data_IF_407288508156
#
_entry.id   IF_407288508156
#
_cell.length_a   1.000
_cell.length_b   1.000
_cell.length_c   1.000
_cell.angle_alpha   90.00
_cell.angle_beta   90.00
_cell.angle_gamma   90.00
#
_symmetry.space_group_name_H-M   'P 1'
#
loop_
_entity.id
_entity.type
_entity.pdbx_description
1 polymer ?
#
# COMPACT_ATOMS: atom_id res chain seq x y z
N UNK A 1 -1.97 6.46 0.78
CA UNK A 1 -1.46 5.65 -0.16
C UNK A 1 -0.21 6.37 -1.07
N UNK A 2 0.41 6.13 -1.74
CA UNK A 2 2.11 6.69 -1.79
C UNK A 2 2.23 5.78 -3.53
N UNK A 3 2.60 7.09 -4.05
CA UNK A 3 2.71 6.51 -5.86
C UNK A 3 4.23 7.38 -6.38
N UNK A 4 4.65 6.10 -6.52
CA UNK A 4 5.69 6.55 -7.49
C UNK A 4 5.96 6.30 -8.84
N UNK A 5 6.41 7.70 -9.41
CA UNK A 5 6.50 7.35 -11.15
C UNK A 5 8.02 7.91 -11.28
N UNK A 6 8.81 7.06 -12.40
CA UNK A 6 10.09 7.27 -12.66
C UNK A 6 10.25 8.19 -13.57
N UNK A 7 10.54 9.36 -13.10
CA UNK A 7 11.68 10.35 -14.31
C UNK A 7 12.65 11.06 -13.42
N UNK A 8 13.86 11.04 -13.56
CA UNK A 8 15.02 11.12 -13.00
C UNK A 8 14.74 12.92 -13.14
N UNK A 9 15.48 13.69 -12.01
CA UNK A 9 15.30 15.13 -11.41
C UNK A 9 15.44 16.16 -12.11
N UNK A 10 14.82 16.95 -12.00
CA UNK A 10 14.98 18.65 -11.84
C UNK A 10 13.94 19.74 -11.06
N UNK A 11 14.39 20.20 -10.22
CA UNK A 11 13.64 21.05 -9.73
C UNK A 11 12.43 22.05 -10.41
N UNK A 12 11.20 22.38 -9.69
CA UNK A 12 10.45 23.62 -10.26
C UNK A 12 9.36 24.11 -9.29
N UNK A 13 9.14 25.45 -9.11
CA UNK A 13 8.49 26.06 -8.50
C UNK A 13 7.03 26.55 -9.23
N UNK A 14 6.18 26.67 -8.57
CA UNK A 14 5.31 27.57 -8.81
C UNK A 14 3.65 27.55 -8.87
N UNK A 15 2.60 28.34 -8.46
CA UNK A 15 1.47 28.45 -8.49
C UNK A 15 1.22 28.88 -10.16
N UNK A 16 -0.46 28.73 -10.01
CA UNK A 16 -1.80 29.55 -10.63
C UNK A 16 -2.92 28.37 -10.95
N UNK A 17 -3.79 29.04 -10.54
CA UNK A 17 -5.34 29.27 -10.74
C UNK A 17 -5.98 28.45 -11.98
N UNK A 18 -7.58 27.59 -11.78
CA UNK A 18 -8.53 27.67 -13.38
C UNK A 18 -9.17 26.84 -13.10
N UNK A 19 -10.44 27.16 -13.02
CA UNK A 19 -12.14 26.66 -12.69
C UNK A 19 -11.69 24.97 -13.56
N UNK A 20 -12.60 24.08 -13.01
CA UNK A 20 -13.05 22.95 -13.99
C UNK A 20 -14.14 23.20 -14.24
N UNK A 21 -14.39 23.79 -15.39
CA UNK A 21 -15.27 23.73 -16.91
C UNK A 21 -15.19 22.45 -17.18
N UNK A 22 -15.80 21.68 -17.15
CA UNK A 22 -15.82 19.96 -17.60
C UNK A 22 -16.06 20.61 -18.89
N UNK A 23 -14.86 20.82 -20.54
CA UNK A 23 -15.20 20.20 -21.12
C UNK A 23 -15.10 18.65 -21.85
N UNK A 24 -15.56 18.15 -22.76
CA UNK A 24 -14.81 16.64 -22.97
C UNK A 24 -13.92 17.04 -24.46
N UNK A 25 -12.44 16.31 -24.75
CA UNK A 25 -11.87 16.06 -25.57
C UNK A 25 -11.49 14.90 -25.19
N UNK A 26 -11.67 13.54 -26.31
CA UNK A 26 -11.16 12.33 -26.49
C UNK A 26 -9.51 12.47 -26.60
N UNK A 27 -9.36 11.69 -25.05
CA UNK A 27 -7.82 10.88 -25.18
C UNK A 27 -8.40 10.05 -24.40
N UNK A 28 -7.98 8.76 -25.39
CA UNK A 28 -7.93 7.20 -25.51
C UNK A 28 -8.06 7.09 -23.47
N UNK A 29 -9.30 6.55 -23.40
CA UNK A 29 -9.38 5.94 -22.23
C UNK A 29 -9.78 4.86 -22.44
N UNK A 30 -9.56 3.46 -21.75
CA UNK A 30 -9.52 2.31 -21.99
C UNK A 30 -10.85 1.71 -21.62
N UNK A 31 -11.91 1.84 -22.51
CA UNK A 31 -12.25 0.60 -23.24
C UNK A 31 -11.37 -0.37 -22.99
N UNK A 32 -11.61 -1.31 -22.32
CA UNK A 32 -11.09 -2.39 -22.47
C UNK A 32 -9.86 -2.72 -21.44
N UNK A 33 -9.46 -2.49 -20.17
CA UNK A 33 -9.12 -3.19 -19.47
C UNK A 33 -7.00 -2.89 -19.19
N UNK A 34 -6.58 -1.85 -19.75
CA UNK A 34 -5.34 -1.68 -19.87
C UNK A 34 -5.22 -0.86 -19.10
N UNK A 35 -5.04 -0.37 -17.97
CA UNK A 35 -4.95 0.98 -16.71
C UNK A 35 -2.98 0.71 -17.19
N UNK A 36 -2.84 2.15 -17.33
CA UNK A 36 -1.44 2.54 -17.02
C UNK A 36 -1.13 2.75 -16.13
N UNK A 37 -1.19 2.01 -15.19
CA UNK A 37 -0.86 1.65 -13.53
C UNK A 37 -0.79 0.47 -13.34
N UNK A 38 -0.08 -0.22 -11.75
CA UNK A 38 0.05 -0.90 -11.43
C UNK A 38 -0.55 -0.86 -9.76
N UNK A 39 -0.86 -1.09 -9.24
CA UNK A 39 -1.47 -1.75 -7.75
C UNK A 39 -0.37 -2.89 -7.15
N UNK A 40 0.55 -2.07 -6.03
CA UNK A 40 1.76 -3.02 -5.42
C UNK A 40 1.01 -3.67 -4.37
N UNK A 41 0.88 -4.71 -3.61
CA UNK A 41 0.38 -4.88 -2.13
C UNK A 41 1.09 -5.90 -1.38
N UNK A 42 1.32 -6.54 0.18
CA UNK A 42 1.54 -7.28 0.19
C UNK A 42 1.10 -7.99 1.71
N UNK A 43 1.16 -8.93 2.00
CA UNK A 43 0.15 -9.22 2.98
C UNK A 43 0.57 -10.88 3.78
N UNK A 44 1.16 -10.73 4.53
CA UNK A 44 2.10 -11.59 5.23
C UNK A 44 1.46 -12.02 6.99
N UNK A 45 1.12 -13.28 7.23
CA UNK A 45 0.92 -13.71 8.18
C UNK A 45 2.29 -13.37 9.17
N UNK A 46 2.49 -12.29 10.16
CA UNK A 46 3.47 -12.17 11.10
C UNK A 46 3.07 -12.48 12.47
N UNK A 47 1.92 -13.48 12.95
CA UNK A 47 1.27 -14.86 14.07
C UNK A 47 0.83 -13.11 14.75
N UNK A 48 0.40 -12.01 14.32
CA UNK A 48 -0.30 -11.04 15.24
C UNK A 48 -1.71 -11.52 16.33
N UNK A 49 -2.09 -12.47 15.47
CA UNK A 49 -3.39 -13.26 15.98
C UNK A 49 -3.17 -13.58 17.61
N UNK A 50 -1.89 -14.22 17.40
CA UNK A 50 -0.80 -14.92 18.84
C UNK A 50 -0.39 -13.90 19.75
N UNK A 51 -0.48 -13.19 19.41
CA UNK A 51 0.24 -11.49 20.29
C UNK A 51 -0.53 -10.86 21.71
N UNK A 52 0.05 -11.42 23.07
CA UNK A 52 0.07 -11.22 24.44
C UNK A 52 -0.44 -10.02 25.09
N UNK A 53 -1.49 -8.91 23.75
CA UNK A 53 -1.37 -7.65 24.00
C UNK A 53 -3.21 -7.83 23.37
N UNK A 54 -3.85 -6.16 24.22
CA UNK A 54 -5.28 -6.13 23.22
C UNK A 54 -4.98 -5.56 21.92
N UNK A 55 -3.52 -5.72 21.07
CA UNK A 55 -3.68 -5.13 19.61
C UNK A 55 -3.41 -6.28 19.12
N UNK A 56 -3.81 -7.47 19.69
CA UNK A 56 -4.02 -9.12 18.59
C UNK A 56 -5.15 -8.65 17.51
N UNK A 57 -5.10 -9.58 16.53
CA UNK A 57 -6.06 -9.12 15.45
C UNK A 57 -5.74 -10.44 14.56
N UNK A 58 -7.16 -11.19 14.77
CA UNK A 58 -6.89 -12.86 13.93
C UNK A 58 -6.55 -12.30 12.63
N UNK A 59 -5.40 -13.22 11.93
CA UNK A 59 -5.58 -13.36 10.71
C UNK A 59 -6.31 -13.23 9.44
N UNK A 60 -7.60 -13.76 10.24
CA UNK A 60 -9.16 -13.72 9.32
C UNK A 60 -9.38 -12.05 8.82
N UNK A 61 -9.37 -11.61 10.20
CA UNK A 61 -9.76 -10.04 10.29
C UNK A 61 -8.78 -9.19 9.02
N UNK A 62 -7.69 -9.89 8.85
CA UNK A 62 -7.21 -8.73 7.90
C UNK A 62 -7.19 -9.57 6.53
N UNK A 63 -7.24 -10.81 6.14
CA UNK A 63 -8.18 -11.61 5.07
C UNK A 63 -9.31 -10.49 5.02
N UNK A 64 -10.39 -10.26 5.51
CA UNK A 64 -11.40 -9.78 5.25
C UNK A 64 -11.32 -8.40 4.80
N UNK A 65 -10.58 -7.31 5.43
CA UNK A 65 -10.16 -6.32 4.91
C UNK A 65 -9.27 -6.48 3.28
N UNK A 66 -8.66 -7.05 3.34
CA UNK A 66 -7.86 -7.22 1.92
C UNK A 66 -8.80 -7.98 0.77
N UNK A 67 -9.65 -9.08 1.10
CA UNK A 67 -10.99 -9.29 0.58
C UNK A 67 -11.14 -7.98 -0.54
N UNK A 68 -11.45 -6.63 0.34
CA UNK A 68 -11.82 -5.47 0.15
C UNK A 68 -10.97 -5.08 -1.19
N UNK A 69 -9.38 -5.01 -1.05
CA UNK A 69 -8.54 -4.80 -1.85
C UNK A 69 -8.61 -5.50 -2.89
N UNK A 70 -8.87 -7.07 -2.93
CA UNK A 70 -8.90 -7.96 -4.13
C UNK A 70 -9.75 -7.94 -4.75
N UNK A 71 -11.11 -7.66 -4.77
CA UNK A 71 -12.59 -6.79 -5.53
C UNK A 71 -11.81 -5.79 -7.08
N UNK A 72 -11.10 -4.73 -6.33
CA UNK A 72 -10.43 -4.00 -7.18
C UNK A 72 -10.42 -4.16 -9.09
N UNK A 73 -10.67 -4.16 -9.53
CA UNK A 73 -10.43 -3.55 -11.27
C UNK A 73 -9.70 -3.21 -11.84
N UNK A 74 -8.15 -3.97 -11.31
CA UNK A 74 -7.39 -2.75 -11.22
C UNK A 74 -5.80 -3.90 -11.28
N UNK A 75 -4.77 -3.64 -12.46
CA UNK A 75 -3.52 -4.44 -12.45
C UNK A 75 -3.06 -4.36 -11.14
N UNK A 76 -2.88 -5.89 -10.73
CA UNK A 76 -2.81 -5.90 -9.33
C UNK A 76 -0.84 -7.07 -8.80
N UNK A 77 -0.18 -6.77 -8.63
CA UNK A 77 1.05 -7.52 -7.93
C UNK A 77 0.72 -7.22 -6.35
N UNK A 78 0.47 -8.82 -6.12
CA UNK A 78 0.57 -9.36 -4.54
C UNK A 78 1.85 -10.12 -3.72
N UNK A 79 2.52 -9.71 -2.82
CA UNK A 79 3.35 -9.96 -2.40
C UNK A 79 2.68 -10.62 -0.98
N UNK A 80 3.02 -12.29 -0.83
CA UNK A 80 2.06 -12.97 0.11
C UNK A 80 2.79 -14.42 0.24
N UNK A 81 2.19 -15.01 1.86
CA UNK A 81 2.84 -16.12 2.16
C UNK A 81 2.16 -17.36 1.35
N UNK A 82 2.63 -18.01 1.41
CA UNK A 82 1.97 -19.34 1.16
C UNK A 82 1.08 -19.88 1.35
N UNK A 83 0.03 -19.42 2.57
CA UNK A 83 -1.53 -19.94 2.92
C UNK A 83 -2.08 -18.52 2.25
N UNK A 84 -1.24 -17.76 1.70
CA UNK A 84 -2.90 -16.56 1.82
C UNK A 84 -2.68 -16.27 0.28
N UNK A 85 -1.93 -17.54 -0.38
CA UNK A 85 -1.45 -17.31 -2.12
C UNK A 85 -2.89 -17.82 -2.87
N UNK A 86 -3.31 -18.84 -1.72
CA UNK A 86 -4.56 -19.61 -2.18
C UNK A 86 -5.94 -18.70 -2.34
N UNK A 87 -5.90 -17.90 -1.37
CA UNK A 87 -7.11 -16.93 -0.74
C UNK A 87 -6.99 -15.99 -2.15
N UNK A 88 -6.07 -15.18 -2.35
CA UNK A 88 -5.48 -14.23 -3.33
C UNK A 88 -5.91 -14.73 -4.99
N UNK A 89 -5.52 -16.21 -5.20
CA UNK A 89 -6.36 -16.94 -6.96
C UNK A 89 -7.90 -16.84 -6.11
N UNK A 90 -8.34 -17.38 -5.11
CA UNK A 90 -9.80 -17.80 -5.07
C UNK A 90 -10.19 -15.82 -4.91
N UNK A 91 -10.16 -15.21 -4.52
CA UNK A 91 -10.78 -13.95 -4.77
C UNK A 91 -10.36 -13.13 -6.17
N UNK A 92 -9.47 -13.55 -7.43
CA UNK A 92 -8.86 -13.01 -8.06
C UNK A 92 -9.47 -13.79 -9.70
N UNK A 93 -9.75 -15.05 -9.56
CA UNK A 93 -10.09 -15.87 -10.58
C UNK A 93 -10.50 -15.49 -11.45
N UNK A 94 -11.24 -14.33 -11.67
CA UNK A 94 -12.30 -14.41 -12.93
C UNK A 94 -11.58 -12.79 -13.63
N UNK A 95 -10.37 -12.17 -12.37
CA UNK A 95 -9.75 -10.83 -12.98
C UNK A 95 -8.60 -11.16 -14.25
N UNK A 96 -8.91 -12.30 -14.70
CA UNK A 96 -8.22 -12.88 -16.34
C UNK A 96 -6.58 -12.39 -15.85
N UNK A 97 -6.18 -11.69 -16.41
CA UNK A 97 -4.72 -11.46 -16.57
C UNK A 97 -3.90 -10.61 -15.77
N UNK A 98 -4.94 -9.74 -14.94
CA UNK A 98 -4.77 -8.50 -14.31
C UNK A 98 -4.29 -8.89 -12.60
N UNK A 99 -3.54 -10.14 -12.26
CA UNK A 99 -3.02 -10.34 -11.13
C UNK A 99 -1.71 -11.55 -11.28
N UNK A 100 -0.74 -10.71 -10.59
CA UNK A 100 0.46 -11.46 -10.32
C UNK A 100 0.93 -11.64 -9.24
N UNK A 101 0.82 -13.17 -8.26
CA UNK A 101 0.84 -13.17 -7.10
C UNK A 101 2.57 -13.96 -7.35
N UNK A 102 3.36 -13.10 -5.93
CA UNK A 102 4.78 -13.39 -5.64
C UNK A 102 4.48 -13.91 -4.78
N UNK A 103 4.98 -14.95 -4.11
CA UNK A 103 5.24 -15.96 -2.97
C UNK A 103 6.41 -15.08 -1.70
N UNK A 104 6.22 -14.77 -0.94
CA UNK A 104 7.57 -13.92 -0.19
C UNK A 104 7.03 -14.66 1.68
N UNK A 105 8.52 -14.95 2.10
CA UNK A 105 8.37 -15.10 3.43
C UNK A 105 9.06 -13.88 3.98
N UNK A 106 8.96 -13.83 5.62
CA UNK A 106 9.47 -12.81 6.49
C UNK A 106 11.13 -12.93 6.33
N UNK A 107 11.58 -14.02 5.89
CA UNK A 107 13.56 -14.28 5.95
C UNK A 107 13.96 -13.88 4.32
N UNK A 108 12.87 -13.58 3.62
CA UNK A 108 13.04 -13.15 1.72
C UNK A 108 13.11 -11.62 2.34
N UNK A 109 12.63 -11.20 3.06
CA UNK A 109 13.02 -9.25 3.28
C UNK A 109 14.15 -9.08 3.62
N UNK A 110 14.56 -7.56 2.68
CA UNK A 110 16.09 -7.10 2.78
C UNK A 110 16.40 -6.74 4.17
N UNK A 111 15.60 -6.54 5.23
CA UNK A 111 15.83 -5.91 6.16
C UNK A 111 15.27 -7.25 7.25
N UNK A 112 15.43 -8.29 7.18
CA UNK A 112 15.53 -9.68 8.39
C UNK A 112 16.33 -9.94 8.37
N UNK A 113 17.78 -10.06 7.91
CA UNK A 113 19.58 -9.44 8.34
C UNK A 113 19.69 -9.08 9.51
N UNK A 114 18.50 -7.87 10.03
CA UNK A 114 18.98 -6.90 10.84
C UNK A 114 17.75 -7.26 11.94
N UNK A 115 17.05 -8.46 12.13
CA UNK A 115 16.17 -8.53 12.96
C UNK A 115 16.84 -9.12 14.39
N UNK A 116 17.79 -9.39 14.60
CA UNK A 116 18.65 -9.52 15.72
C UNK A 116 18.96 -8.31 16.38
N UNK A 117 19.37 -7.54 15.57
CA UNK A 117 19.83 -6.18 15.64
C UNK A 117 18.57 -4.91 16.24
N UNK A 118 17.58 -5.37 16.05
CA UNK A 118 16.08 -4.59 15.80
C UNK A 118 15.67 -4.97 17.03
N UNK A 119 15.47 -6.62 17.36
CA UNK A 119 15.32 -6.77 18.56
C UNK A 119 16.11 -6.59 19.79
N UNK A 120 17.23 -6.35 19.93
CA UNK A 120 18.29 -6.27 20.67
C UNK A 120 17.96 -4.53 21.17
N UNK A 121 17.96 -3.53 20.18
CA UNK A 121 17.42 -2.44 20.27
C UNK A 121 16.02 -2.13 20.92
N UNK A 122 15.34 -3.11 20.65
CA UNK A 122 13.59 -2.90 21.16
C UNK A 122 13.86 -3.63 22.53
N UNK A 123 15.15 -4.39 23.26
CA UNK A 123 14.46 -4.89 24.60
C UNK A 123 15.40 -4.00 25.23
N UNK A 124 16.77 -3.03 25.00
CA UNK A 124 17.49 -2.28 25.69
C UNK A 124 16.62 -1.18 26.40
N UNK A 125 17.34 -0.87 28.02
CA UNK A 125 16.91 0.16 28.66
C UNK A 125 16.33 1.26 28.27
N UNK A 126 17.30 1.72 27.25
CA UNK A 126 17.41 3.01 26.45
C UNK A 126 16.17 3.64 25.87
N UNK A 127 16.17 2.12 24.32
CA UNK A 127 14.59 2.85 23.62
C UNK A 127 13.53 2.27 24.65
N UNK A 128 13.32 1.10 25.61
CA UNK A 128 12.77 1.60 26.08
C UNK A 128 11.59 2.95 27.01
N UNK A 129 12.99 3.29 27.92
CA UNK A 129 12.77 4.76 28.44
C UNK A 129 12.60 5.76 27.36
N UNK A 130 12.87 5.69 26.53
CA UNK A 130 12.55 7.00 25.59
C UNK A 130 11.90 6.53 24.25
N UNK A 131 10.85 5.30 24.38
CA UNK A 131 10.00 4.98 23.15
C UNK A 131 8.91 5.38 23.85
N UNK A 132 7.67 6.61 24.08
CA UNK A 132 6.71 6.47 24.25
C UNK A 132 5.32 5.20 24.02
N UNK A 133 5.93 4.55 22.91
CA UNK A 133 5.26 3.17 21.64
C UNK A 133 5.19 2.72 23.04
N UNK A 134 6.58 2.45 23.88
CA UNK A 134 6.39 0.97 25.00
C UNK A 134 5.61 1.15 25.60
N UNK A 135 5.29 2.16 26.49
CA UNK A 135 4.42 2.23 27.44
C UNK A 135 2.67 2.63 27.05
N UNK A 136 2.56 2.85 25.49
CA UNK A 136 1.28 2.28 24.86
C UNK A 136 1.28 0.74 24.55
N UNK A 137 2.12 -0.21 24.85
CA UNK A 137 1.81 -1.42 24.52
C UNK A 137 1.85 -1.26 22.68
N UNK A 138 2.39 -0.68 21.95
CA UNK A 138 2.31 -0.68 20.26
C UNK A 138 3.25 -1.91 19.98
N UNK A 139 3.26 -2.82 18.87
CA UNK A 139 3.61 -3.58 18.04
C UNK A 139 4.65 -3.11 17.66
N UNK A 140 4.93 -2.04 16.75
CA UNK A 140 5.95 -1.35 16.76
C UNK A 140 6.96 -0.60 17.51
N UNK A 141 6.87 -1.17 18.47
CA UNK A 141 7.55 -0.58 19.92
C UNK A 141 8.29 -1.99 20.63
N UNK A 142 7.96 -3.64 20.33
CA UNK A 142 8.47 -4.65 20.38
C UNK A 142 8.55 -6.14 19.70
N UNK A 143 7.95 -5.66 18.17
CA UNK A 143 7.72 -6.73 17.85
C UNK A 143 8.37 -6.55 16.15
N UNK A 144 10.06 -7.04 15.73
CA UNK A 144 10.57 -6.86 15.13
C UNK A 144 10.32 -7.45 13.69
N UNK A 145 9.55 -8.35 13.47
CA UNK A 145 9.04 -8.42 12.48
C UNK A 145 8.10 -7.36 11.83
N UNK A 146 7.49 -6.84 12.78
CA UNK A 146 6.26 -5.43 12.46
C UNK A 146 6.92 -4.61 11.35
N UNK A 147 8.05 -4.15 11.65
CA UNK A 147 8.86 -3.21 11.37
C UNK A 147 9.58 -3.68 10.21
N UNK A 148 9.98 -4.63 10.01
CA UNK A 148 10.93 -4.88 8.56
C UNK A 148 9.92 -5.54 7.52
N UNK A 149 8.47 -5.89 8.06
CA UNK A 149 7.32 -6.04 6.80
C UNK A 149 7.09 -4.46 6.71
N UNK A 150 6.95 -3.32 7.78
CA UNK A 150 6.73 -2.00 7.64
C UNK A 150 7.66 -1.38 6.47
N UNK A 151 9.10 -1.75 6.73
CA UNK A 151 10.08 -0.89 6.26
C UNK A 151 10.12 -1.84 5.00
N UNK A 152 9.78 -3.02 4.11
CA UNK A 152 10.16 -3.61 3.34
C UNK A 152 8.89 -3.01 1.99
N UNK A 153 7.86 -1.93 2.64
CA UNK A 153 6.72 -1.60 1.27
C UNK A 153 7.59 -1.36 0.48
N UNK A 154 8.83 -0.13 -0.09
CA UNK A 154 9.31 0.21 -1.24
C UNK A 154 9.92 -0.79 -1.84
N UNK A 155 10.55 -1.84 -0.93
CA UNK A 155 10.95 -3.07 -1.58
C UNK A 155 10.59 -3.58 -2.50
N UNK A 156 9.24 -4.13 -1.87
CA UNK A 156 7.86 -4.71 -2.86
C UNK A 156 7.84 -3.83 -4.14
N UNK A 157 7.40 -2.82 -4.17
CA UNK A 157 6.93 -1.31 -4.94
C UNK A 157 8.40 -1.50 -6.38
N UNK A 158 9.23 -1.44 -5.51
CA UNK A 158 10.49 -1.38 -6.61
C UNK A 158 10.44 -2.18 -7.17
N UNK A 159 10.88 -3.54 -6.60
CA UNK A 159 11.01 -5.09 -7.64
C UNK A 159 9.53 -5.29 -8.33
N UNK A 160 8.29 -4.72 -8.25
CA UNK A 160 7.30 -4.77 -9.62
C UNK A 160 8.07 -3.63 -10.38
N UNK A 161 8.32 -2.50 -10.18
CA UNK A 161 8.87 -1.61 -11.46
C UNK A 161 9.65 -2.37 -12.31
N UNK A 162 10.63 -3.07 -11.74
CA UNK A 162 11.31 -3.82 -12.41
C UNK A 162 11.45 -4.87 -13.09
N UNK A 163 10.62 -5.47 -13.16
CA UNK A 163 9.79 -6.88 -13.61
C UNK A 163 8.49 -6.47 -14.27
N UNK A 164 7.86 -5.24 -13.76
CA UNK A 164 6.88 -4.61 -15.09
C UNK A 164 6.10 -5.59 -15.42
N UNK A 165 5.14 -6.49 -14.80
CA UNK A 165 4.64 -7.42 -15.56
C UNK A 165 3.15 -7.29 -16.10
N UNK A 166 2.71 -6.23 -16.00
CA UNK A 166 1.42 -5.42 -16.82
C UNK A 166 2.34 -4.62 -17.61
N UNK A 167 3.48 -4.01 -17.72
CA UNK A 167 4.08 -3.33 -19.16
C UNK A 167 3.25 -2.10 -18.91
N UNK A 168 2.89 -1.31 -17.02
CA UNK A 168 2.34 -0.10 -16.77
C UNK A 168 3.40 1.17 -16.53
N UNK A 169 3.21 1.85 -16.44
CA UNK A 169 3.80 3.45 -16.29
C UNK A 169 3.78 3.84 -15.02
N UNK A 170 2.89 3.53 -13.88
CA UNK A 170 2.84 4.27 -12.84
C UNK A 170 2.53 3.24 -11.38
N UNK A 171 3.11 2.69 -10.59
CA UNK A 171 2.95 2.31 -9.62
C UNK A 171 2.80 2.62 -7.98
N UNK A 172 1.64 1.88 -7.64
CA UNK A 172 0.78 2.49 -6.19
C UNK A 172 1.21 1.60 -5.25
N UNK A 173 1.27 2.39 -4.33
CA UNK A 173 1.33 1.20 -2.97
C UNK A 173 0.10 1.56 -2.48
N UNK A 174 -0.08 0.12 -2.11
CA UNK A 174 -1.63 0.32 -1.23
C UNK A 174 -1.51 -0.74 -0.31
N UNK A 175 -1.80 -0.57 0.97
CA UNK A 175 -1.68 -1.60 2.57
C UNK A 175 -2.52 -2.50 1.99
N UNK A 176 -1.94 -3.84 2.29
CA UNK A 176 -3.03 -4.87 1.89
C UNK A 176 -4.15 -4.56 3.38
N UNK A 177 -3.79 -3.97 4.39
CA UNK A 177 -4.59 -3.89 5.49
C UNK A 177 -5.42 -2.51 5.45
N UNK A 178 -5.36 -1.81 4.47
CA UNK A 178 -6.23 -0.26 4.20
C UNK A 178 -7.67 -0.71 4.69
N UNK A 179 -8.29 -1.24 4.19
CA UNK A 179 -9.57 -1.73 4.02
C UNK A 179 -10.32 -1.75 5.37
N UNK A 180 -9.87 -1.42 6.37
CA UNK A 180 -10.39 -1.35 7.98
C UNK A 180 -11.47 -0.47 7.57
N UNK A 181 -11.42 0.61 6.90
CA UNK A 181 -12.95 1.46 7.19
C UNK A 181 -13.84 1.21 6.13
N UNK A 182 -15.39 1.13 6.43
CA UNK A 182 -17.02 1.20 5.81
C UNK A 182 -16.97 1.85 4.23
N UNK A 183 -16.20 2.45 4.13
CA UNK A 183 -15.96 3.65 2.61
C UNK A 183 -15.21 3.74 1.61
N UNK A 184 -13.89 2.78 2.04
CA UNK A 184 -12.70 2.77 1.66
C UNK A 184 -13.00 2.71 0.25
N UNK A 185 -13.74 1.71 -0.43
CA UNK A 185 -13.53 1.08 -1.88
C UNK A 185 -14.65 1.61 -2.61
N UNK A 186 -14.64 1.97 -4.15
CA UNK A 186 -15.75 1.88 -4.89
C UNK A 186 -16.54 1.29 -4.86
N UNK A 187 -17.75 1.08 -4.98
CA UNK A 187 -18.94 -0.08 -4.96
C UNK A 187 -18.84 -1.03 -5.82
N UNK A 188 -18.70 -0.36 -7.27
CA UNK A 188 -18.36 -0.86 -8.26
C UNK A 188 -16.68 -1.54 -8.89
N UNK A 189 -15.91 -1.62 -7.68
CA UNK A 189 -14.08 -2.53 -7.85
C UNK A 189 -13.55 -0.86 -9.00
N UNK A 190 -14.41 0.27 -9.77
CA UNK A 190 -13.66 0.81 -10.37
C UNK A 190 -12.95 2.12 -9.60
N UNK A 191 -11.38 1.97 -9.73
CA UNK A 191 -10.93 2.90 -9.13
C UNK A 191 -9.42 3.53 -9.94
N UNK A 192 -10.00 4.16 -10.36
CA UNK A 192 -8.63 5.53 -11.61
C UNK A 192 -8.39 7.22 -11.23
N UNK A 193 -7.57 7.24 -10.57
CA UNK A 193 -6.63 8.21 -10.12
C UNK A 193 -6.52 9.25 -10.76
N UNK A 194 -7.35 9.31 -11.81
CA UNK A 194 -7.08 10.92 -12.53
C UNK A 194 -5.83 11.69 -12.34
N UNK A 195 -6.44 12.27 -11.54
CA UNK A 195 -5.44 13.68 -11.11
C UNK A 195 -4.11 13.54 -10.39
N UNK A 196 -3.83 11.80 -10.38
CA UNK A 196 -2.92 11.78 -9.65
C UNK A 196 -1.97 11.25 -10.79
N UNK A 197 -2.41 10.61 -11.65
CA UNK A 197 -1.47 10.20 -13.10
C UNK A 197 -1.18 11.46 -13.80
N UNK A 198 -1.61 12.51 -13.50
CA UNK A 198 -1.53 13.55 -14.34
C UNK A 198 -0.36 14.26 -13.72
N UNK A 199 0.17 14.27 -12.54
CA UNK A 199 1.35 14.57 -12.00
C UNK A 199 2.07 13.86 -11.48
N UNK A 200 2.88 13.28 -12.85
CA UNK A 200 4.35 12.51 -13.37
C UNK A 200 5.28 13.45 -12.20
N UNK A 201 6.56 12.32 -11.98
CA UNK A 201 7.95 12.84 -11.29
C UNK A 201 7.43 13.52 -9.98
N UNK A 202 6.31 13.02 -9.63
CA UNK A 202 6.29 13.67 -7.42
C UNK A 202 5.62 12.28 -6.96
N UNK A 203 6.08 12.43 -5.70
CA UNK A 203 5.86 11.11 -4.41
C UNK A 203 4.40 11.69 -4.39
N UNK A 204 3.51 11.54 -4.51
CA UNK A 204 1.36 12.03 -4.02
C UNK A 204 1.39 11.09 -2.61
N UNK A 205 1.09 11.98 -1.78
CA UNK A 205 0.11 10.76 -0.41
C UNK A 205 -0.97 11.20 -0.45
N UNK A 206 -1.90 10.23 -0.57
CA UNK A 206 -3.36 11.05 -0.08
C UNK A 206 -3.75 10.48 0.92
N UNK A 207 -4.42 11.45 1.98
CA UNK A 207 -4.76 11.19 3.34
C UNK A 207 -6.57 10.63 2.89
N UNK A 208 -6.90 10.15 3.19
CA UNK A 208 -8.73 10.68 3.53
C UNK A 208 -9.20 10.32 4.97
N UNK A 209 -9.64 11.49 5.09
CA UNK A 209 -9.71 11.40 6.59
C UNK A 209 -11.25 10.86 7.14
N UNK A 210 -11.52 10.45 8.07
CA UNK A 210 -13.12 9.26 8.34
C UNK A 210 -14.54 10.74 7.77
N UNK A 211 -14.95 10.09 7.44
CA UNK A 211 -16.38 10.79 7.40
C UNK A 211 -16.58 11.69 6.41
N UNK A 212 -15.30 11.92 5.25
CA UNK A 212 -15.23 12.96 4.09
C UNK A 212 -16.22 11.94 3.38
N UNK A 213 -16.84 13.03 2.73
CA UNK A 213 -18.11 12.51 1.23
C UNK A 213 -17.17 13.32 -0.10
N UNK A 214 -16.95 14.39 0.05
CA UNK A 214 -15.84 15.07 -0.82
C UNK A 214 -14.58 15.19 -0.90
N UNK A 215 -13.58 15.06 -1.66
CA UNK A 215 -12.32 15.31 -1.88
C UNK A 215 -11.76 16.81 -2.19
N UNK A 216 -11.07 17.31 -1.07
CA UNK A 216 -10.80 19.17 -1.48
C UNK A 216 -9.05 19.25 -1.54
N UNK A 217 -8.94 19.76 -2.35
CA UNK A 217 -7.44 19.92 -2.84
C UNK A 217 -6.35 20.56 -1.91
N UNK A 218 -5.86 19.80 -0.59
CA UNK A 218 -5.37 20.56 0.07
C UNK A 218 -3.73 21.02 -0.45
N UNK A 219 -3.50 22.21 -0.26
CA UNK A 219 -1.94 22.47 -0.90
C UNK A 219 -1.12 22.06 1.10
N UNK A 220 -0.17 21.53 0.61
CA UNK A 220 0.93 22.01 1.34
C UNK A 220 0.35 21.12 3.08
N UNK A 221 0.73 20.01 3.05
CA UNK A 221 0.25 19.18 4.39
C UNK A 221 1.42 17.67 4.25
N UNK A 222 2.66 18.33 4.55
CA UNK A 222 3.56 17.43 5.61
C UNK A 222 2.66 17.01 7.00
N UNK A 223 1.79 15.40 6.74
CA UNK A 223 1.67 14.89 7.96
C UNK A 223 2.85 14.29 9.14
N UNK A 224 2.90 14.65 9.98
CA UNK A 224 4.14 14.41 10.89
C UNK A 224 3.81 12.63 11.21
#
# INVERSE_FOLDING_TARGET
MLIWSEVYPTWMSANVYGALHFSHTAAVWPAQGRYSFTVVTAMLDIGRGSWPSTQSRSYNTYLREFKQLLKMDVNLATYVDRKTQRFVHEQRKEMGNKTTTILVGMEDLPYFRYRGRIAEIMNSSEYKRDNELVALRLCRSYIPEYDILQLSKLYFLHRTILTNPFNTTYFVWMDGGYGHGHDIYPSDGSWIPKELLENPGRITFIERPPGVLHYEKVKDTMHK
#
